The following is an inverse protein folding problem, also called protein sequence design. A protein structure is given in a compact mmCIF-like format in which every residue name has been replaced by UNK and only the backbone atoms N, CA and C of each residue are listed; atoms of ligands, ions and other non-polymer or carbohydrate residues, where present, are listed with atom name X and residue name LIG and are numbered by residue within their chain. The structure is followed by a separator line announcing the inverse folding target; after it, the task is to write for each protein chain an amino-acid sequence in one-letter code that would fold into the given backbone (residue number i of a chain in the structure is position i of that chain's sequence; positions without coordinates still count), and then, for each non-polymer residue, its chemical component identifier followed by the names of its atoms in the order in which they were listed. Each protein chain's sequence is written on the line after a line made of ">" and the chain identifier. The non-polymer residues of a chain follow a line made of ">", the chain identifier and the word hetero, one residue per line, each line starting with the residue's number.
data_IF_714281395538
#
_entry.id   IF_714281395538
#
_cell.length_a   1.000
_cell.length_b   1.000
_cell.length_c   1.000
_cell.angle_alpha   90.00
_cell.angle_beta   90.00
_cell.angle_gamma   90.00
#
_symmetry.space_group_name_H-M   'P 1'
#
loop_
_entity.id
_entity.type
_entity.pdbx_description
1 polymer ?
#
# COMPACT_ATOMS: atom_id res chain seq x y z
N UNK A 1 -14.84 -3.03 23.08
CA UNK A 1 -14.06 -3.81 22.59
C UNK A 1 -14.19 -3.06 20.73
N UNK A 2 -13.88 -1.86 20.89
CA UNK A 2 -14.31 -0.59 19.42
C UNK A 2 -13.30 -0.78 18.22
N UNK A 3 -13.69 -1.82 17.19
CA UNK A 3 -12.83 -2.12 15.85
C UNK A 3 -13.54 -1.16 15.27
N UNK A 4 -13.42 0.43 14.94
CA UNK A 4 -13.17 1.13 13.94
C UNK A 4 -12.01 1.60 12.76
N UNK A 5 -12.46 0.99 11.70
CA UNK A 5 -13.52 0.65 11.13
C UNK A 5 -12.56 0.92 9.62
N UNK A 6 -12.54 -0.17 8.54
CA UNK A 6 -12.07 -0.04 7.27
C UNK A 6 -11.28 -1.00 6.39
N UNK A 7 -11.07 -2.12 7.20
CA UNK A 7 -10.45 -3.27 6.79
C UNK A 7 -10.70 -3.06 4.84
N UNK A 8 -9.72 -3.46 4.17
CA UNK A 8 -10.18 -3.91 3.09
C UNK A 8 -10.79 -2.15 2.25
N UNK A 9 -9.96 -1.41 2.65
CA UNK A 9 -10.66 0.35 2.08
C UNK A 9 -9.18 0.78 1.22
N UNK A 10 -8.05 0.62 1.98
CA UNK A 10 -6.67 0.55 1.49
C UNK A 10 -6.35 0.03 -0.47
N UNK A 11 -7.35 -1.98 -0.23
CA UNK A 11 -7.29 -2.14 -1.59
C UNK A 11 -8.00 -1.79 -2.53
N UNK A 12 -9.22 -1.39 -1.99
CA UNK A 12 -10.38 -0.28 -3.03
C UNK A 12 -9.58 0.55 -3.70
N UNK A 13 -9.01 1.36 -3.09
CA UNK A 13 -8.04 2.83 -3.60
C UNK A 13 -6.93 2.54 -4.57
N UNK A 14 -6.39 1.44 -3.63
CA UNK A 14 -5.46 0.55 -4.75
C UNK A 14 -5.57 0.01 -6.23
N UNK A 15 -6.84 -0.49 -6.52
CA UNK A 15 -7.40 -0.91 -7.41
C UNK A 15 -7.60 0.12 -8.72
N UNK A 16 -8.53 1.08 -7.71
CA UNK A 16 -8.43 2.27 -8.49
C UNK A 16 -7.90 3.15 -8.74
N UNK A 17 -6.77 3.75 -8.05
CA UNK A 17 -5.86 4.15 -9.00
C UNK A 17 -4.87 3.25 -9.74
N UNK A 18 -4.74 1.85 -9.68
CA UNK A 18 -4.11 0.92 -10.75
C UNK A 18 -4.93 0.87 -12.07
N UNK A 19 -6.13 1.30 -12.00
CA UNK A 19 -7.81 1.30 -13.26
C UNK A 19 -7.64 3.00 -13.73
N UNK A 20 -7.27 3.95 -13.03
CA UNK A 20 -6.89 4.96 -13.19
C UNK A 20 -6.16 5.57 -13.62
N UNK A 21 -4.49 5.56 -13.32
CA UNK A 21 -3.65 6.18 -13.66
C UNK A 21 -2.68 5.82 -14.83
N UNK A 22 -2.68 6.86 -15.54
CA UNK A 22 -2.12 6.59 -17.29
C UNK A 22 -0.58 7.55 -17.41
N UNK A 23 0.04 7.97 -16.06
CA UNK A 23 1.51 8.04 -15.81
C UNK A 23 2.10 7.02 -16.11
N UNK A 24 2.85 6.73 -16.76
CA UNK A 24 3.89 5.39 -16.65
C UNK A 24 4.88 5.79 -15.67
N UNK A 25 5.27 6.95 -15.05
CA UNK A 25 6.19 7.46 -13.87
C UNK A 25 5.86 7.33 -12.76
N UNK A 26 4.08 6.98 -12.49
CA UNK A 26 3.18 7.17 -11.30
C UNK A 26 3.90 6.31 -10.62
N UNK A 27 3.95 6.47 -8.98
CA UNK A 27 4.38 6.23 -7.90
C UNK A 27 3.19 5.99 -6.81
N UNK A 28 2.87 4.98 -6.04
CA UNK A 28 1.79 4.72 -5.01
C UNK A 28 3.01 5.07 -3.48
N UNK A 29 2.32 5.96 -2.81
CA UNK A 29 3.20 5.88 -1.72
C UNK A 29 2.13 5.54 -0.35
N UNK A 30 2.76 4.55 0.05
CA UNK A 30 1.90 4.44 1.52
C UNK A 30 2.26 4.08 2.46
N UNK A 31 1.36 4.77 3.39
CA UNK A 31 2.44 5.62 4.67
C UNK A 31 1.18 5.05 5.52
N UNK A 32 1.54 4.44 6.94
CA UNK A 32 0.75 3.25 8.06
C UNK A 32 1.47 2.10 8.54
N UNK A 33 0.48 1.54 9.12
CA UNK A 33 1.27 0.06 9.48
C UNK A 33 1.49 -0.95 7.99
N UNK A 34 2.25 -1.78 8.81
CA UNK A 34 2.30 -3.35 7.95
C UNK A 34 0.65 -3.46 7.05
N UNK A 35 -0.42 -3.58 7.77
CA UNK A 35 -1.75 -3.63 7.27
C UNK A 35 -2.29 -2.86 6.26
N UNK A 36 -1.52 -1.59 6.52
CA UNK A 36 -1.90 -0.73 5.26
C UNK A 36 -1.14 -0.73 4.26
N UNK A 37 0.13 -1.30 4.19
CA UNK A 37 1.25 -1.74 3.68
C UNK A 37 0.56 -3.02 2.34
N UNK A 38 -0.08 -4.42 3.14
CA UNK A 38 -0.82 -5.27 2.85
C UNK A 38 -2.03 -4.69 1.91
N UNK A 39 -2.77 -4.20 2.74
CA UNK A 39 -3.73 -3.92 1.86
C UNK A 39 -3.39 -3.18 0.14
N UNK A 40 -2.67 -1.72 0.24
CA UNK A 40 -2.18 -1.48 -1.05
C UNK A 40 -1.80 -2.48 -1.57
N UNK A 41 -0.79 -3.21 -1.16
CA UNK A 41 0.40 -4.64 -2.27
C UNK A 41 -1.05 -5.33 -3.02
N UNK A 42 -1.93 -5.68 -1.78
CA UNK A 42 -3.04 -6.59 -2.38
C UNK A 42 -4.09 -5.95 -3.27
N UNK A 43 -4.26 -4.70 -3.53
CA UNK A 43 -4.91 -4.32 -4.36
C UNK A 43 -4.30 -3.97 -5.72
N UNK A 44 -3.31 -3.23 -5.82
CA UNK A 44 -1.96 -3.25 -6.53
C UNK A 44 -1.88 -4.19 -7.76
N UNK A 45 -1.97 -5.51 -7.03
CA UNK A 45 -1.33 -7.24 -7.74
C UNK A 45 -2.91 -7.82 -8.33
N UNK A 46 -3.72 -7.18 -7.98
CA UNK A 46 -5.17 -7.59 -8.10
C UNK A 46 -5.67 -7.21 -9.51
N UNK A 47 -5.23 -5.76 -10.15
CA UNK A 47 -5.44 -5.09 -11.39
C UNK A 47 -4.21 -5.66 -12.23
N UNK A 48 -4.63 -5.68 -13.22
CA UNK A 48 -3.71 -6.31 -14.96
C UNK A 48 -3.43 -4.95 -15.47
N UNK A 49 -2.33 -5.19 -15.51
CA UNK A 49 -1.37 -3.88 -16.16
C UNK A 49 -0.37 -4.81 -16.65
N UNK A 50 -0.35 -3.84 -17.76
CA UNK A 50 0.55 -4.29 -18.70
C UNK A 50 2.95 -4.02 -17.87
N UNK A 51 2.92 -2.68 -17.03
CA UNK A 51 3.91 -2.57 -16.40
C UNK A 51 3.82 -2.68 -14.67
N UNK A 52 4.24 -3.13 -13.80
CA UNK A 52 3.72 -2.89 -12.38
C UNK A 52 4.10 -1.76 -12.25
N UNK A 53 3.01 -1.12 -11.07
CA UNK A 53 3.32 0.53 -10.59
C UNK A 53 4.06 0.47 -9.28
N UNK A 54 5.33 1.25 -9.42
CA UNK A 54 6.28 1.14 -7.99
C UNK A 54 5.54 1.29 -6.65
N UNK A 55 5.78 0.88 -5.71
CA UNK A 55 5.25 1.43 -4.64
C UNK A 55 6.20 1.14 -3.40
N UNK A 56 6.53 2.86 -2.80
CA UNK A 56 7.08 3.14 -1.75
C UNK A 56 6.32 3.19 -0.55
N UNK A 57 6.98 2.63 0.45
CA UNK A 57 6.45 2.88 2.05
C UNK A 57 7.11 3.56 2.91
N UNK A 58 6.23 4.42 3.65
CA UNK A 58 6.71 4.87 5.32
C UNK A 58 6.42 4.67 6.21
N UNK A 59 6.76 3.91 6.64
CA UNK A 59 6.30 3.06 8.46
C UNK A 59 5.73 4.11 9.19
N UNK A 60 4.25 4.00 9.71
CA UNK A 60 4.47 5.11 10.56
C UNK A 60 3.44 4.06 11.74
N UNK A 61 4.27 3.84 13.06
CA UNK A 61 3.68 3.11 13.94
C UNK A 61 4.63 2.45 15.41
N UNK A 62 4.07 1.98 16.07
CA UNK A 62 5.52 1.37 16.93
C UNK A 62 5.47 -0.41 16.71
N UNK A 63 4.71 -1.11 15.86
CA UNK A 63 4.74 -2.38 15.23
C UNK A 63 5.22 -2.67 13.82
N UNK A 64 6.03 -1.86 13.24
CA UNK A 64 6.49 -1.70 11.68
C UNK A 64 7.44 -2.54 11.37
N UNK A 65 7.11 -4.40 11.82
CA UNK A 65 7.80 -5.07 11.68
C UNK A 65 8.36 -5.66 10.44
N UNK A 66 7.81 -5.15 9.50
CA UNK A 66 7.97 -4.75 8.30
C UNK A 66 9.11 -3.76 7.68
N UNK A 67 9.23 -2.60 8.63
CA UNK A 67 10.02 -1.85 8.14
C UNK A 67 11.46 -2.00 9.47
N UNK A 68 11.17 -2.93 9.84
CA UNK A 68 12.65 -3.11 10.51
C UNK A 68 13.35 -4.43 10.23
N UNK A 69 12.19 -5.40 9.32
CA UNK A 69 13.04 -6.48 8.54
C UNK A 69 13.60 -6.22 7.47
N UNK A 70 13.37 -4.55 6.72
CA UNK A 70 13.52 -4.02 5.30
C UNK A 70 14.75 -3.09 5.29
N UNK A 71 14.71 -2.77 6.89
CA UNK A 71 16.37 -1.99 7.22
C UNK A 71 15.63 -0.18 6.77
N UNK A 72 14.69 0.07 6.77
CA UNK A 72 14.37 1.39 6.03
C UNK A 72 13.93 2.46 7.31
N UNK A 73 13.96 1.62 8.34
CA UNK A 73 13.93 2.62 9.40
C UNK A 73 15.87 2.72 10.31
N UNK A 74 15.96 4.05 10.28
CA UNK A 74 16.83 4.47 10.88
C UNK A 74 17.16 4.71 13.25
#
# INVERSE_FOLDING_TARGET
>A
MNRLGNAGHAVKLAKNIANTVTDPEAVVLAIGGDGTLNEVLNGLLQTQREAPIPLAYIPLGSGNDFARAAHTTS
#
